data_IF_391586765560
#
_entry.id   IF_391586765560
#
_cell.length_a   1.000
_cell.length_b   1.000
_cell.length_c   1.000
_cell.angle_alpha   90.00
_cell.angle_beta   90.00
_cell.angle_gamma   90.00
#
_symmetry.space_group_name_H-M   'P 1'
#
loop_
_entity.id
_entity.type
_entity.pdbx_description
1 polymer ?
#
# COMPACT_ATOMS: atom_id res chain seq x y z
N UNK A 1 -24.01 -3.27 8.80
CA UNK A 1 -23.60 -3.08 7.38
C UNK A 1 -24.39 -2.81 5.99
N UNK A 2 -24.02 -1.61 5.87
CA UNK A 2 -25.01 -1.03 4.54
C UNK A 2 -24.82 -2.03 3.25
N UNK A 3 -26.30 -2.72 2.64
CA UNK A 3 -26.28 -4.03 2.01
C UNK A 3 -25.46 -3.02 0.74
N UNK A 4 -23.96 -3.16 0.22
CA UNK A 4 -23.18 -2.29 -0.70
C UNK A 4 -23.92 -3.19 -2.44
N UNK A 5 -24.31 -2.57 -2.67
CA UNK A 5 -24.86 -2.56 -3.93
C UNK A 5 -23.49 -2.85 -4.86
N UNK A 6 -23.76 -4.37 -5.12
CA UNK A 6 -22.47 -4.82 -6.45
C UNK A 6 -23.29 -4.34 -8.04
N UNK A 7 -22.34 -3.77 -8.26
CA UNK A 7 -22.99 -3.26 -10.05
C UNK A 7 -22.67 -4.52 -11.15
N UNK A 8 -23.76 -4.86 -11.71
CA UNK A 8 -23.53 -6.01 -12.56
C UNK A 8 -22.31 -6.13 -13.29
N UNK A 9 -22.00 -5.15 -13.88
CA UNK A 9 -20.97 -4.98 -14.77
C UNK A 9 -19.67 -5.26 -14.32
N UNK A 10 -19.83 -5.03 -12.82
CA UNK A 10 -18.41 -5.25 -11.87
C UNK A 10 -18.59 -6.52 -11.71
N UNK A 11 -19.35 -7.58 -11.37
CA UNK A 11 -19.51 -9.06 -11.60
C UNK A 11 -19.44 -9.69 -12.18
N UNK A 12 -19.77 -9.04 -13.39
CA UNK A 12 -19.68 -9.83 -15.09
C UNK A 12 -18.17 -9.38 -15.50
N UNK A 13 -17.55 -8.87 -14.39
CA UNK A 13 -16.00 -8.80 -15.49
C UNK A 13 -15.16 -9.85 -15.27
N UNK A 14 -15.00 -10.31 -16.50
CA UNK A 14 -13.97 -11.56 -17.22
C UNK A 14 -12.39 -11.47 -16.41
N UNK A 15 -12.39 -12.70 -16.04
CA UNK A 15 -11.19 -13.05 -15.24
C UNK A 15 -9.93 -13.11 -15.96
N UNK A 16 -8.56 -12.47 -15.45
CA UNK A 16 -7.49 -12.79 -16.56
C UNK A 16 -7.51 -14.58 -15.71
N UNK A 17 -6.55 -15.39 -17.39
CA UNK A 17 -6.19 -16.79 -16.31
C UNK A 17 -5.09 -16.81 -15.34
N UNK A 18 -5.56 -18.07 -14.29
CA UNK A 18 -4.63 -18.07 -13.78
C UNK A 18 -3.53 -19.49 -13.97
N UNK A 19 -2.56 -19.20 -14.00
CA UNK A 19 -1.23 -20.54 -13.93
C UNK A 19 -0.75 -21.37 -13.04
N UNK A 20 -0.52 -22.24 -12.84
CA UNK A 20 -0.23 -23.14 -11.96
C UNK A 20 0.80 -24.03 -12.28
N UNK A 21 2.33 -23.86 -12.56
CA UNK A 21 3.39 -24.04 -12.65
C UNK A 21 3.76 -25.09 -11.80
N UNK A 22 3.98 -26.49 -12.46
CA UNK A 22 5.20 -27.16 -11.65
C UNK A 22 6.20 -26.72 -11.04
N UNK A 23 7.08 -27.72 -10.09
CA UNK A 23 8.18 -27.35 -9.50
C UNK A 23 9.29 -27.02 -11.04
N UNK A 24 9.26 -27.75 -12.09
CA UNK A 24 9.95 -27.63 -12.55
C UNK A 24 10.03 -27.07 -13.94
N UNK A 25 8.89 -26.55 -14.10
CA UNK A 25 8.72 -25.18 -14.94
C UNK A 25 8.33 -24.01 -14.14
N UNK A 26 8.51 -24.07 -13.29
CA UNK A 26 8.53 -22.96 -12.06
C UNK A 26 10.52 -21.96 -12.03
N UNK A 27 10.84 -23.51 -12.57
CA UNK A 27 12.61 -23.38 -12.08
C UNK A 27 13.06 -22.30 -13.05
N UNK A 28 12.59 -22.35 -14.24
CA UNK A 28 12.95 -21.02 -14.96
C UNK A 28 11.52 -20.36 -15.54
N UNK A 29 11.66 -19.28 -15.19
CA UNK A 29 10.98 -18.33 -15.15
C UNK A 29 10.24 -17.65 -17.01
N UNK A 30 11.26 -17.47 -17.16
CA UNK A 30 11.04 -16.70 -18.42
C UNK A 30 10.47 -17.56 -19.57
N UNK A 31 11.33 -19.41 -19.45
CA UNK A 31 10.84 -19.53 -20.32
C UNK A 31 9.68 -20.12 -19.87
N UNK A 32 9.15 -20.19 -18.85
CA UNK A 32 7.16 -20.47 -18.44
C UNK A 32 7.13 -19.27 -19.05
N UNK A 33 7.36 -18.06 -19.07
CA UNK A 33 6.11 -16.91 -19.62
C UNK A 33 6.12 -16.91 -21.03
N UNK A 34 7.83 -17.49 -21.80
CA UNK A 34 7.34 -17.81 -22.88
C UNK A 34 6.08 -18.79 -23.39
N UNK A 35 6.24 -19.80 -22.69
CA UNK A 35 4.70 -21.04 -22.88
C UNK A 35 3.67 -20.46 -22.60
N UNK A 36 3.14 -19.59 -21.92
CA UNK A 36 2.00 -19.44 -21.18
C UNK A 36 1.60 -17.72 -22.28
N UNK A 37 2.34 -17.20 -23.08
CA UNK A 37 2.60 -15.73 -23.62
C UNK A 37 1.28 -15.82 -24.77
N UNK A 38 0.96 -16.97 -25.40
CA UNK A 38 0.40 -16.51 -26.71
C UNK A 38 -1.05 -17.11 -25.95
N UNK A 39 -1.53 -17.22 -24.76
CA UNK A 39 -2.75 -18.04 -24.17
C UNK A 39 -3.34 -16.35 -23.39
N UNK A 40 -1.69 -15.80 -22.62
CA UNK A 40 -2.02 -14.82 -21.63
C UNK A 40 -2.07 -13.43 -21.90
N UNK A 41 -1.50 -13.30 -23.26
CA UNK A 41 -1.36 -12.16 -24.36
C UNK A 41 -2.66 -11.82 -24.48
N UNK A 42 -3.40 -12.10 -24.82
CA UNK A 42 -5.11 -12.08 -25.66
C UNK A 42 -5.82 -11.09 -24.51
N UNK A 43 -5.50 -11.33 -22.93
CA UNK A 43 -5.96 -10.18 -21.70
C UNK A 43 -5.32 -9.48 -21.36
N UNK A 44 -3.67 -9.34 -21.66
CA UNK A 44 -2.95 -8.15 -21.39
C UNK A 44 -2.01 -8.36 -20.11
N UNK A 45 -2.53 -9.18 -19.52
CA UNK A 45 -2.43 -9.48 -17.73
C UNK A 45 -3.02 -11.00 -17.56
N UNK A 46 -1.88 -11.81 -16.71
CA UNK A 46 -2.19 -12.90 -15.80
C UNK A 46 -1.58 -13.26 -15.08
N UNK A 47 -2.42 -14.05 -13.91
CA UNK A 47 -1.75 -14.32 -12.56
C UNK A 47 -1.03 -15.74 -12.52
N UNK A 48 0.38 -15.90 -12.28
CA UNK A 48 1.41 -17.31 -12.15
C UNK A 48 1.11 -17.30 -10.54
N UNK A 49 0.49 -18.24 -10.27
CA UNK A 49 0.64 -19.07 -8.62
C UNK A 49 1.53 -20.17 -8.73
N UNK A 50 2.47 -19.52 -7.44
CA UNK A 50 3.75 -20.69 -7.78
C UNK A 50 3.22 -21.84 -6.72
N UNK A 51 3.88 -22.89 -7.55
CA UNK A 51 3.96 -24.34 -6.41
C UNK A 51 4.83 -24.00 -4.67
N UNK A 52 4.36 -23.10 -4.51
CA UNK A 52 5.58 -22.77 -3.01
C UNK A 52 4.68 -22.43 -2.32
N UNK A 53 4.79 -22.96 -0.83
CA UNK A 53 3.83 -22.87 0.33
C UNK A 53 4.01 -20.82 0.62
N UNK A 54 3.11 -20.91 0.68
CA UNK A 54 2.81 -19.13 1.54
C UNK A 54 4.00 -18.82 2.58
N UNK A 55 4.92 -18.11 2.47
CA UNK A 55 5.50 -17.66 3.31
C UNK A 55 4.88 -17.08 4.70
N UNK A 56 5.38 -17.30 5.65
CA UNK A 56 4.79 -16.71 6.91
C UNK A 56 5.48 -15.48 7.22
N UNK A 57 4.43 -14.49 7.77
CA UNK A 57 4.63 -13.50 8.24
C UNK A 57 5.76 -12.53 8.71
N UNK A 58 6.23 -13.29 9.37
CA UNK A 58 7.42 -13.46 10.43
C UNK A 58 8.62 -13.18 9.39
N UNK A 59 8.59 -14.23 8.25
CA UNK A 59 9.74 -14.26 7.52
C UNK A 59 9.90 -13.35 6.52
N UNK A 60 8.76 -12.59 5.90
CA UNK A 60 8.55 -11.53 5.41
C UNK A 60 8.71 -10.40 5.66
N UNK A 61 8.27 -10.35 7.12
CA UNK A 61 8.54 -8.47 7.60
C UNK A 61 10.21 -8.94 7.88
N UNK A 62 10.95 -9.70 8.31
CA UNK A 62 12.40 -9.97 8.49
C UNK A 62 12.84 -9.84 7.55
N UNK A 63 12.47 -9.83 6.03
CA UNK A 63 13.34 -9.94 4.99
C UNK A 63 13.20 -8.10 4.64
N UNK A 64 11.41 -8.06 4.66
CA UNK A 64 11.54 -7.05 4.35
C UNK A 64 12.41 -5.48 5.07
N UNK A 65 12.61 -5.51 6.21
CA UNK A 65 13.44 -5.21 7.04
C UNK A 65 14.91 -5.26 6.54
N UNK A 66 15.33 -6.27 6.16
CA UNK A 66 16.54 -6.28 6.12
C UNK A 66 17.17 -5.69 4.95
N UNK A 67 15.77 -5.35 3.69
CA UNK A 67 16.04 -4.75 2.73
C UNK A 67 16.19 -3.37 3.17
N UNK A 68 15.22 -2.90 3.95
CA UNK A 68 15.24 -1.34 4.37
C UNK A 68 16.28 -0.93 5.21
N UNK A 69 17.52 -1.66 5.65
CA UNK A 69 18.34 -1.58 6.45
C UNK A 69 19.58 -1.01 5.56
N UNK A 70 19.62 -1.80 4.46
CA UNK A 70 20.67 -2.37 3.95
C UNK A 70 20.81 -0.48 2.32
N UNK A 71 19.49 0.19 3.00
CA UNK A 71 20.17 1.60 2.19
C UNK A 71 19.43 2.75 3.06
N UNK A 72 20.22 3.09 4.49
CA UNK A 72 19.93 4.02 5.55
C UNK A 72 19.95 5.56 4.77
N UNK A 73 19.43 6.00 3.57
CA UNK A 73 18.90 7.18 2.82
C UNK A 73 17.94 7.92 3.98
N UNK A 74 17.13 7.61 4.92
CA UNK A 74 16.19 8.13 5.32
C UNK A 74 16.56 8.06 6.76
N UNK A 75 17.59 8.56 7.44
CA UNK A 75 17.78 8.26 8.94
C UNK A 75 18.92 9.56 9.15
N UNK A 76 19.17 10.33 8.36
CA UNK A 76 20.08 11.45 8.79
C UNK A 76 19.81 12.89 8.57
N UNK A 77 18.86 13.72 8.66
CA UNK A 77 18.93 14.74 8.65
C UNK A 77 17.97 15.19 10.21
N UNK A 78 18.79 16.13 10.74
CA UNK A 78 18.29 16.28 12.81
C UNK A 78 17.60 17.80 11.70
N UNK A 79 16.05 17.92 11.92
CA UNK A 79 16.35 19.20 13.00
C UNK A 79 14.54 19.28 12.32
N UNK A 80 13.55 18.83 13.02
CA UNK A 80 12.50 19.64 14.06
C UNK A 80 11.78 19.10 14.41
N UNK A 81 11.03 19.16 15.67
CA UNK A 81 10.58 18.72 16.89
C UNK A 81 10.73 17.51 17.72
N UNK A 82 11.29 17.80 18.92
CA UNK A 82 10.52 18.78 19.32
C UNK A 82 9.87 17.47 21.12
N UNK A 83 10.19 17.90 22.16
CA UNK A 83 9.21 17.30 23.29
C UNK A 83 9.71 15.70 23.81
N UNK A 84 10.90 15.82 25.05
CA UNK A 84 10.64 15.10 26.07
C UNK A 84 10.10 14.31 26.24
N UNK A 85 11.23 12.99 26.62
CA UNK A 85 11.16 12.34 27.87
C UNK A 85 12.34 11.98 28.78
N UNK A 86 12.83 12.04 29.30
CA UNK A 86 14.45 12.02 30.07
C UNK A 86 14.11 10.81 30.82
N UNK A 87 14.94 9.79 30.22
CA UNK A 87 15.59 8.40 31.04
C UNK A 87 17.22 8.42 30.83
N UNK A 88 17.64 8.83 31.54
CA UNK A 88 19.01 9.01 31.99
C UNK A 88 19.40 7.54 32.43
N UNK A 89 20.35 6.47 31.84
CA UNK A 89 21.25 5.65 32.87
C UNK A 89 21.91 5.29 31.94
N UNK A 90 23.39 5.38 31.77
CA UNK A 90 24.55 4.49 31.65
C UNK A 90 25.02 4.34 30.44
N UNK A 91 26.30 4.98 30.67
CA UNK A 91 27.11 5.17 29.30
C UNK A 91 27.98 3.71 29.20
N UNK A 92 28.17 3.02 28.39
CA UNK A 92 29.40 2.24 27.74
C UNK A 92 28.98 1.90 26.53
N UNK A 93 30.27 1.29 26.01
CA UNK A 93 30.47 1.73 24.87
C UNK A 93 30.00 1.06 23.24
N UNK A 94 29.85 1.80 22.68
CA UNK A 94 29.88 1.09 20.86
C UNK A 94 28.77 1.90 20.60
N UNK A 95 29.19 2.92 19.45
CA UNK A 95 28.42 4.74 18.66
C UNK A 95 27.82 3.13 17.48
N UNK A 96 27.21 1.86 17.50
CA UNK A 96 25.99 1.81 17.06
C UNK A 96 24.80 2.33 16.75
N UNK A 97 24.69 3.59 16.46
CA UNK A 97 23.23 4.16 15.84
C UNK A 97 21.72 3.09 14.90
N UNK A 98 21.54 2.44 15.97
CA UNK A 98 20.27 1.50 15.16
C UNK A 98 19.77 1.95 14.66
N UNK A 99 20.17 1.80 13.30
CA UNK A 99 19.71 1.89 12.13
C UNK A 99 18.32 1.15 11.77
N UNK A 100 17.45 2.45 11.66
CA UNK A 100 15.92 1.65 12.05
C UNK A 100 15.62 1.07 10.26
N UNK A 101 14.72 0.24 10.35
CA UNK A 101 14.23 -0.40 8.87
C UNK A 101 12.74 -0.03 8.74
N UNK A 102 12.97 1.65 7.84
CA UNK A 102 11.61 2.39 7.72
C UNK A 102 11.78 2.84 6.04
N UNK A 103 10.53 3.12 5.72
CA UNK A 103 10.05 3.64 4.23
C UNK A 103 9.26 5.30 3.90
N UNK A 104 9.12 5.77 3.37
CA UNK A 104 8.60 6.44 3.29
C UNK A 104 7.04 6.29 2.67
N UNK A 105 5.87 7.14 2.59
CA UNK A 105 4.63 6.78 2.01
C UNK A 105 4.14 7.98 0.99
N UNK A 106 3.24 8.17 0.47
CA UNK A 106 2.46 9.25 -0.07
C UNK A 106 0.52 9.04 0.23
N UNK A 107 0.76 10.30 -0.01
CA UNK A 107 -1.20 10.32 0.19
C UNK A 107 -1.71 10.44 -1.02
N UNK A 108 -2.53 9.09 -1.54
CA UNK A 108 -3.25 9.39 -2.79
C UNK A 108 -4.56 9.57 -2.60
N UNK A 109 -5.25 10.76 -3.03
CA UNK A 109 -6.54 11.03 -3.15
C UNK A 109 -7.22 9.86 -4.21
N UNK A 110 -8.83 9.59 -3.54
CA UNK A 110 -9.74 8.75 -4.11
C UNK A 110 -11.15 9.11 -3.74
N UNK A 111 -11.67 9.59 -5.12
CA UNK A 111 -12.68 10.36 -5.65
C UNK A 111 -12.47 11.64 -6.39
N UNK A 112 -13.96 12.25 -6.77
CA UNK A 112 -14.01 13.47 -7.34
C UNK A 112 -14.69 14.86 -6.43
N UNK A 113 -13.97 15.66 -6.79
CA UNK A 113 -14.02 17.24 -6.17
C UNK A 113 -15.55 17.86 -7.13
N UNK A 114 -16.59 18.04 -6.84
CA UNK A 114 -17.50 18.07 -7.42
C UNK A 114 -17.57 20.00 -6.59
N UNK A 115 -16.60 20.35 -8.18
CA UNK A 115 -16.69 21.96 -7.92
C UNK A 115 -18.39 21.95 -8.96
N UNK A 116 -18.76 22.90 -7.96
CA UNK A 116 -20.24 23.24 -8.76
C UNK A 116 -20.36 24.44 -9.63
N UNK A 117 -20.69 24.37 -10.61
CA UNK A 117 -21.17 25.30 -11.86
C UNK A 117 -22.08 25.96 -11.10
N UNK A 118 -21.51 27.27 -10.60
CA UNK A 118 -22.28 28.60 -10.71
C UNK A 118 -21.06 29.31 -9.74
N UNK A 119 -20.97 30.36 -10.41
CA UNK A 119 -20.12 31.63 -10.07
C UNK A 119 -20.07 31.91 -8.63
N UNK A 120 -18.88 32.10 -7.99
CA UNK A 120 -18.75 32.47 -6.35
C UNK A 120 -16.76 32.52 -6.29
N UNK A 121 -16.48 33.77 -6.24
CA UNK A 121 -14.87 33.67 -5.83
C UNK A 121 -14.84 32.82 -4.57
N UNK A 122 -14.86 31.90 -4.41
CA UNK A 122 -14.33 31.46 -3.05
C UNK A 122 -12.56 31.55 -2.91
N UNK A 123 -12.45 32.39 -2.30
CA UNK A 123 -10.64 32.50 -1.37
C UNK A 123 -10.42 31.19 -1.50
N UNK A 124 -8.87 31.18 -1.89
CA UNK A 124 -8.35 29.70 -1.71
C UNK A 124 -8.39 29.55 -0.50
N UNK A 125 -8.80 28.82 0.47
CA UNK A 125 -8.30 28.12 1.77
C UNK A 125 -6.47 27.76 1.42
N UNK A 126 -5.55 28.63 2.14
CA UNK A 126 -4.51 28.19 2.40
C UNK A 126 -4.30 26.46 2.66
N UNK A 127 -4.40 25.21 2.36
CA UNK A 127 -3.78 24.59 2.45
C UNK A 127 -2.98 24.41 1.31
N UNK A 128 -1.44 24.33 2.61
CA UNK A 128 -0.22 24.44 1.53
C UNK A 128 -0.68 23.18 0.50
N UNK A 129 -0.44 23.44 -0.90
CA UNK A 129 -0.33 22.10 -1.82
C UNK A 129 0.85 21.49 -1.45
N UNK A 130 0.84 20.37 -0.68
CA UNK A 130 2.21 19.60 -0.36
C UNK A 130 1.74 19.14 -1.76
N UNK A 131 2.91 18.85 -2.67
CA UNK A 131 3.06 18.15 -3.87
C UNK A 131 3.17 16.67 -3.40
N UNK A 132 2.32 15.30 -4.28
CA UNK A 132 2.11 14.46 -3.79
C UNK A 132 3.21 13.56 -3.22
N UNK A 133 4.50 13.77 -3.43
CA UNK A 133 5.70 13.32 -3.05
C UNK A 133 6.63 13.76 -1.35
N UNK A 134 5.28 15.06 -1.48
CA UNK A 134 6.11 15.43 0.06
C UNK A 134 4.95 15.50 1.10
N UNK A 135 3.84 14.70 0.89
CA UNK A 135 2.40 14.83 1.50
C UNK A 135 2.39 13.37 2.28
N UNK A 136 3.71 12.47 2.58
CA UNK A 136 3.51 11.57 3.36
C UNK A 136 4.27 11.29 4.19
N UNK A 137 4.85 10.07 5.33
CA UNK A 137 5.47 10.25 6.08
C UNK A 137 6.48 9.01 6.26
N UNK A 138 7.36 9.16 7.54
CA UNK A 138 8.62 7.86 7.59
C UNK A 138 7.66 6.72 8.57
N UNK A 139 7.47 5.60 7.94
CA UNK A 139 7.02 4.46 9.09
C UNK A 139 7.83 3.33 8.81
N UNK A 140 7.85 2.36 9.84
CA UNK A 140 8.24 0.97 10.14
C UNK A 140 6.95 0.02 9.33
N UNK A 141 7.38 -1.11 8.92
CA UNK A 141 6.23 -2.30 8.32
C UNK A 141 5.07 -1.95 9.61
N UNK A 142 5.44 -2.66 10.64
CA UNK A 142 4.16 -2.40 12.01
C UNK A 142 3.30 -1.46 12.54
N UNK A 143 4.23 0.32 12.11
CA UNK A 143 3.55 1.15 12.54
C UNK A 143 2.28 1.30 11.07
N UNK A 144 2.90 1.29 9.58
CA UNK A 144 1.97 1.45 8.71
C UNK A 144 1.03 0.41 8.59
N UNK A 145 1.45 -1.33 8.91
CA UNK A 145 0.31 -2.21 9.13
C UNK A 145 -0.91 -1.99 10.31
N UNK A 146 -0.15 -1.28 11.30
CA UNK A 146 -1.30 -1.12 12.48
C UNK A 146 -2.14 0.24 12.09
N UNK A 147 -1.48 1.46 11.17
CA UNK A 147 -2.33 2.44 10.49
C UNK A 147 -3.53 1.95 9.63
N UNK A 148 -2.81 0.83 8.79
CA UNK A 148 -3.67 0.29 7.39
C UNK A 148 -5.15 -0.39 8.39
N UNK A 149 -4.73 -1.11 9.27
CA UNK A 149 -5.62 -1.95 10.14
C UNK A 149 -6.80 -0.57 10.68
N UNK A 150 -6.88 -0.30 11.15
CA UNK A 150 -7.12 1.27 11.51
C UNK A 150 -8.05 1.80 10.58
N UNK A 151 -7.44 2.32 9.24
CA UNK A 151 -8.31 2.55 8.40
C UNK A 151 -9.23 1.74 7.40
N UNK A 152 -8.80 0.50 7.88
CA UNK A 152 -9.43 -0.62 6.79
C UNK A 152 -10.66 -0.95 8.28
N UNK A 153 -10.75 -0.91 9.13
CA UNK A 153 -11.84 -0.74 10.13
C UNK A 153 -12.55 0.49 10.21
N UNK A 154 -11.94 1.47 10.19
CA UNK A 154 -12.95 2.54 9.64
C UNK A 154 -13.86 2.74 8.74
N UNK A 155 -13.57 2.19 7.78
CA UNK A 155 -14.33 2.52 6.21
C UNK A 155 -15.06 0.84 6.26
N UNK A 156 -14.24 -0.69 6.49
CA UNK A 156 -15.41 -1.86 6.45
C UNK A 156 -16.15 -1.84 7.51
N UNK A 157 -15.76 -1.16 8.49
CA UNK A 157 -16.63 -1.60 10.43
C UNK A 157 -15.40 -2.92 10.56
N UNK A 158 -16.21 -3.60 11.89
CA UNK A 158 -15.49 -4.31 12.38
C UNK A 158 -15.29 -6.05 12.06
N UNK A 159 -16.35 -6.16 10.56
CA UNK A 159 -16.17 -7.37 10.09
C UNK A 159 -15.07 -8.01 10.11
N UNK A 160 -15.16 -8.96 10.04
CA UNK A 160 -13.90 -9.68 9.77
C UNK A 160 -13.12 -10.56 7.90
N UNK A 161 -14.76 -10.45 7.85
CA UNK A 161 -15.24 -11.04 6.81
C UNK A 161 -15.71 -10.36 5.36
N UNK A 162 -14.78 -9.32 4.98
CA UNK A 162 -15.35 -8.46 3.70
C UNK A 162 -15.15 -9.33 2.76
N UNK A 163 -15.80 -9.75 1.38
CA UNK A 163 -15.57 -10.24 0.39
C UNK A 163 -15.01 -9.20 -0.78
N UNK A 164 -13.80 -9.85 -1.20
CA UNK A 164 -13.01 -8.74 -2.24
C UNK A 164 -13.61 -7.99 -3.18
N UNK A 165 -15.08 -8.48 -3.68
CA UNK A 165 -16.10 -7.85 -4.49
C UNK A 165 -17.15 -6.60 -3.82
N UNK A 166 -16.98 -6.72 -2.80
CA UNK A 166 -17.66 -5.49 -1.72
C UNK A 166 -16.60 -4.61 -1.77
N UNK A 167 -15.30 -4.66 -1.27
CA UNK A 167 -14.49 -4.21 -1.32
C UNK A 167 -14.34 -3.11 -2.88
N UNK A 168 -14.42 -3.81 -3.99
CA UNK A 168 -14.37 -3.32 -5.05
C UNK A 168 -15.40 -2.58 -5.28
N UNK A 169 -16.98 -2.98 -4.91
CA UNK A 169 -17.78 -2.07 -5.10
C UNK A 169 -17.92 -0.58 -4.53
N UNK A 170 -16.90 -1.15 -3.11
CA UNK A 170 -16.77 0.35 -2.44
C UNK A 170 -15.91 1.11 -2.52
N UNK A 171 -15.29 0.83 -3.52
CA UNK A 171 -13.59 1.74 -3.69
C UNK A 171 -14.72 2.47 -5.17
N UNK A 172 -14.87 1.44 -5.99
CA UNK A 172 -15.75 2.31 -7.28
C UNK A 172 -16.84 3.48 -6.95
N UNK A 173 -18.02 2.58 -5.70
CA UNK A 173 -18.52 4.15 -5.22
C UNK A 173 -17.58 5.44 -4.50
N UNK A 174 -16.56 5.38 -3.52
CA UNK A 174 -15.53 6.32 -3.32
C UNK A 174 -15.22 7.49 -4.42
N UNK A 175 -14.97 6.27 -5.48
CA UNK A 175 -14.37 6.81 -6.66
C UNK A 175 -15.18 8.08 -7.34
N UNK A 176 -16.76 8.10 -7.02
CA UNK A 176 -17.38 8.98 -7.83
C UNK A 176 -18.21 9.81 -6.42
N UNK A 177 -17.65 9.66 -4.93
CA UNK A 177 -18.00 10.70 -4.40
C UNK A 177 -16.99 11.65 -3.41
N UNK A 178 -16.92 12.26 -2.51
CA UNK A 178 -16.03 13.30 -1.92
C UNK A 178 -15.18 12.86 -1.80
N UNK A 179 -13.92 13.36 -2.17
CA UNK A 179 -12.47 13.01 -2.40
C UNK A 179 -12.19 12.48 -0.86
N UNK A 180 -11.70 10.84 -0.55
CA UNK A 180 -10.78 10.44 0.59
C UNK A 180 -9.39 9.97 0.42
N UNK A 181 -8.70 10.50 1.53
CA UNK A 181 -7.26 10.42 1.31
C UNK A 181 -6.86 8.69 1.78
N UNK A 182 -6.03 7.95 0.67
CA UNK A 182 -5.10 7.24 1.24
C UNK A 182 -3.90 7.46 1.14
N UNK A 183 -3.21 5.87 1.79
CA UNK A 183 -1.12 6.02 1.98
C UNK A 183 -1.07 5.08 1.58
N UNK A 184 0.25 5.32 0.94
CA UNK A 184 1.02 4.02 -0.17
C UNK A 184 1.97 4.63 -0.36
N UNK A 185 2.82 3.17 -0.36
CA UNK A 185 4.50 3.57 -0.37
C UNK A 185 4.95 2.60 -1.73
N UNK A 186 5.76 3.51 -2.65
CA UNK A 186 5.71 3.28 -4.10
C UNK A 186 7.36 3.30 -3.63
N UNK A 187 7.78 3.14 -5.03
CA UNK A 187 9.78 2.74 -5.05
C UNK A 187 10.12 2.84 -4.13
N UNK A 188 9.68 2.32 -3.15
CA UNK A 188 10.71 1.85 -2.17
C UNK A 188 11.83 0.84 -2.76
N UNK A 189 13.35 1.23 -2.32
CA UNK A 189 13.86 0.44 -2.59
C UNK A 189 14.37 -0.79 -1.49
N UNK A 190 14.36 -1.71 -2.85
CA UNK A 190 14.62 -3.44 -2.18
C UNK A 190 16.20 -3.99 -2.07
#
# INVERSE_FOLDING_TARGET
MGNVEIPNWLEGLPLAPEFRPTDTEFSDPIAYISKIEKEASNFGICKIIPPLPKPSKKYVFSNLNKSLLKRPELGLDNSSLGVGNSWKMGADGSNGGVSRAVFTTRQQEVGQNVKKTKGGVQKPLSCVHKQVWQSGEVYTLEQFEAKSKSFARSILGTSKDVSPLVVEAMFWKAALEKPIYVEYANDVPG
#
